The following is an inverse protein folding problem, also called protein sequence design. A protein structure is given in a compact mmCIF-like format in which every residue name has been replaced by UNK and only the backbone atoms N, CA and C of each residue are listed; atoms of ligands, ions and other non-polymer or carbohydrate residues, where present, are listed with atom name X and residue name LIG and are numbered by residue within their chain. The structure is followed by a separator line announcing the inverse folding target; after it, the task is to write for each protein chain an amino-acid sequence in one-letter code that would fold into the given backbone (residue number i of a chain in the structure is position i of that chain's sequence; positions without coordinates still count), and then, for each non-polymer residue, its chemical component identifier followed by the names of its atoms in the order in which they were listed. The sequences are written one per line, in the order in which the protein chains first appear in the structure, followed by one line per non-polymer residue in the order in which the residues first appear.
data_IF_252883781001
#
_entry.id   IF_252883781001
#
_cell.length_a   1.000
_cell.length_b   1.000
_cell.length_c   1.000
_cell.angle_alpha   90.00
_cell.angle_beta   90.00
_cell.angle_gamma   90.00
#
_symmetry.space_group_name_H-M   'P 1'
#
loop_
_entity.id
_entity.type
_entity.pdbx_description
1 polymer ?
#
# COMPACT_ATOMS: atom_id res chain seq x y z
N UNK A 1 25.40 25.60 -3.60
CA UNK A 1 25.09 24.33 -3.71
C UNK A 1 23.47 23.35 -3.65
N UNK A 2 23.14 23.12 -2.14
CA UNK A 2 22.22 22.74 -2.36
C UNK A 2 20.72 22.76 -2.93
N UNK A 3 20.48 24.23 -3.45
CA UNK A 3 19.61 24.67 -4.07
C UNK A 3 19.08 24.28 -5.27
N UNK A 4 20.59 24.38 -5.96
CA UNK A 4 20.74 23.36 -7.26
C UNK A 4 20.73 22.44 -7.12
N UNK A 5 20.92 21.01 -6.38
CA UNK A 5 20.66 19.99 -5.89
C UNK A 5 19.37 19.44 -5.75
N UNK A 6 18.65 20.11 -5.31
CA UNK A 6 17.22 20.61 -5.06
C UNK A 6 16.38 20.23 -6.28
N UNK A 7 16.60 21.63 -7.00
CA UNK A 7 15.95 21.78 -8.41
C UNK A 7 16.77 20.70 -9.32
N UNK A 8 17.78 20.41 -9.45
CA UNK A 8 17.93 18.88 -10.22
C UNK A 8 17.03 17.44 -10.00
N UNK A 9 16.79 17.20 -8.33
CA UNK A 9 16.54 16.08 -7.70
C UNK A 9 14.63 16.52 -7.87
N UNK A 10 14.10 17.49 -8.27
CA UNK A 10 12.59 18.17 -8.55
C UNK A 10 12.61 17.86 -9.64
N UNK A 11 13.26 18.36 -10.81
CA UNK A 11 13.24 17.86 -12.32
C UNK A 11 13.75 16.52 -12.62
N UNK A 12 14.28 16.02 -11.82
CA UNK A 12 14.71 14.38 -11.78
C UNK A 12 12.83 13.20 -11.78
N UNK A 13 12.92 14.07 -10.31
CA UNK A 13 11.77 13.73 -10.04
C UNK A 13 10.58 13.56 -10.88
N UNK A 14 10.12 14.88 -11.40
CA UNK A 14 9.20 15.18 -12.51
C UNK A 14 8.65 14.08 -13.97
N UNK A 15 10.39 13.84 -13.73
CA UNK A 15 10.79 13.29 -15.15
C UNK A 15 10.26 11.90 -15.15
N UNK A 16 11.22 11.36 -14.29
CA UNK A 16 10.91 10.10 -14.04
C UNK A 16 9.23 9.26 -13.53
N UNK A 17 8.56 10.08 -13.20
CA UNK A 17 7.24 10.45 -11.80
C UNK A 17 6.10 10.34 -13.46
N UNK A 18 6.45 11.28 -14.14
CA UNK A 18 5.47 11.46 -15.56
C UNK A 18 5.83 10.84 -16.47
N UNK A 19 7.12 9.99 -16.45
CA UNK A 19 7.25 9.00 -17.69
C UNK A 19 7.03 7.53 -17.45
N UNK A 20 7.26 7.31 -15.98
CA UNK A 20 6.97 6.19 -15.54
C UNK A 20 5.52 5.65 -15.73
N UNK A 21 4.39 7.17 -15.07
CA UNK A 21 2.98 7.00 -15.25
C UNK A 21 2.43 6.93 -17.27
N UNK A 22 3.03 7.32 -17.55
CA UNK A 22 2.89 7.47 -18.76
C UNK A 22 2.95 6.19 -20.06
N UNK A 23 4.31 5.30 -19.51
CA UNK A 23 4.36 4.37 -19.56
C UNK A 23 3.69 3.33 -19.62
N UNK A 24 3.41 2.96 -18.05
CA UNK A 24 2.38 2.32 -17.53
C UNK A 24 0.84 2.74 -18.06
N UNK A 25 0.29 3.42 -18.49
CA UNK A 25 -0.63 3.53 -18.40
C UNK A 25 -1.08 4.19 -20.01
N UNK A 26 -0.29 5.14 -20.61
CA UNK A 26 -0.70 5.55 -21.77
C UNK A 26 -0.25 4.28 -23.26
N UNK A 27 0.67 4.22 -22.29
CA UNK A 27 1.77 3.03 -23.41
C UNK A 27 1.27 1.77 -23.00
N UNK A 28 0.88 1.43 -22.31
CA UNK A 28 0.63 0.37 -21.62
C UNK A 28 1.50 -1.01 -21.26
N UNK A 29 2.77 -0.39 -20.58
CA UNK A 29 3.66 -1.21 -20.78
C UNK A 29 4.15 -0.87 -19.24
N UNK A 30 3.09 -1.97 -18.30
CA UNK A 30 3.68 -1.96 -17.11
C UNK A 30 4.93 -2.39 -16.56
N UNK A 31 5.27 -3.22 -17.07
CA UNK A 31 7.10 -3.76 -16.67
C UNK A 31 7.89 -2.64 -16.60
N UNK A 32 7.94 -1.42 -17.44
CA UNK A 32 8.78 -0.26 -18.10
C UNK A 32 8.32 0.79 -17.27
N UNK A 33 6.72 0.93 -17.35
CA UNK A 33 6.44 1.51 -16.09
C UNK A 33 7.11 1.69 -14.77
N UNK A 34 7.10 0.36 -13.90
CA UNK A 34 7.64 0.19 -12.98
C UNK A 34 8.51 -0.11 -12.69
N UNK A 35 9.60 -0.15 -14.06
CA UNK A 35 11.41 0.01 -13.88
C UNK A 35 11.42 1.68 -13.85
N UNK A 36 10.39 2.34 -14.47
CA UNK A 36 11.38 3.78 -14.35
C UNK A 36 10.61 4.28 -13.09
N UNK A 37 9.19 3.95 -12.29
CA UNK A 37 8.93 4.09 -11.07
C UNK A 37 9.94 4.00 -10.10
N UNK A 38 10.67 2.74 -10.55
CA UNK A 38 11.47 2.29 -9.47
C UNK A 38 12.87 2.85 -9.16
N UNK A 39 13.30 3.98 -10.41
CA UNK A 39 14.48 4.86 -10.54
C UNK A 39 13.88 5.95 -9.42
N UNK A 40 12.79 6.14 -8.57
CA UNK A 40 12.09 7.00 -7.92
C UNK A 40 12.92 6.70 -6.28
N UNK A 41 12.87 5.75 -5.73
CA UNK A 41 13.25 5.49 -4.65
C UNK A 41 14.87 5.04 -4.61
N UNK A 42 15.42 5.05 -5.99
CA UNK A 42 16.50 4.88 -5.93
C UNK A 42 17.82 5.70 -6.11
N UNK A 43 16.88 7.18 -6.46
CA UNK A 43 17.14 8.50 -6.10
C UNK A 43 17.29 8.70 -4.90
N UNK A 44 16.33 8.34 -4.09
CA UNK A 44 16.54 8.16 -2.26
C UNK A 44 17.96 7.57 -2.11
N UNK A 45 17.85 6.84 -2.31
CA UNK A 45 19.09 5.57 -2.01
C UNK A 45 20.31 6.84 -1.99
N UNK A 46 20.52 7.27 -3.58
CA UNK A 46 21.68 8.06 -3.53
C UNK A 46 21.99 9.42 -2.98
N UNK A 47 20.43 10.03 -2.38
CA UNK A 47 20.51 11.06 -1.81
C UNK A 47 20.86 10.86 -0.50
N UNK A 48 20.69 9.45 -0.17
CA UNK A 48 20.63 8.86 1.38
C UNK A 48 22.38 8.78 1.34
N UNK A 49 22.97 8.33 0.50
CA UNK A 49 24.70 8.10 0.23
C UNK A 49 25.17 9.17 0.37
N UNK A 50 24.84 10.01 -0.44
CA UNK A 50 25.42 11.36 -0.29
C UNK A 50 25.35 12.48 1.11
N UNK A 51 24.32 12.45 1.55
CA UNK A 51 24.28 12.79 2.78
C UNK A 51 24.58 12.22 3.78
N UNK A 52 25.25 10.95 3.61
CA UNK A 52 25.98 9.76 4.51
C UNK A 52 27.24 10.51 4.45
N UNK A 53 28.00 10.63 3.10
CA UNK A 53 29.36 11.16 2.72
C UNK A 53 29.42 12.88 3.68
N UNK A 54 28.25 13.49 3.18
CA UNK A 54 29.12 15.15 3.50
C UNK A 54 28.27 15.04 5.26
N UNK A 55 27.68 14.56 5.77
CA UNK A 55 27.82 14.13 7.63
C UNK A 55 29.44 13.14 7.73
N UNK A 56 29.86 12.95 7.52
CA UNK A 56 31.09 12.45 7.94
C UNK A 56 32.27 13.61 7.44
N UNK A 57 31.84 14.36 6.21
CA UNK A 57 32.91 15.62 5.86
C UNK A 57 32.59 16.79 7.29
N UNK A 58 31.72 16.61 7.76
CA UNK A 58 31.10 17.49 9.04
C UNK A 58 30.07 19.03 8.37
N UNK A 59 29.06 18.29 7.73
CA UNK A 59 28.18 19.31 7.20
C UNK A 59 27.18 18.75 8.66
N UNK A 60 26.27 20.09 8.46
CA UNK A 60 25.32 20.03 9.50
C UNK A 60 24.38 18.75 8.99
N UNK A 61 23.72 18.46 10.35
CA UNK A 61 22.61 17.23 10.10
C UNK A 61 21.23 18.46 10.03
N UNK A 62 20.78 18.12 9.19
CA UNK A 62 18.94 18.47 8.46
C UNK A 62 18.49 17.14 8.87
N UNK A 63 17.02 17.39 9.06
CA UNK A 63 15.47 16.71 9.40
C UNK A 63 15.27 15.91 7.78
N UNK A 64 15.83 16.60 6.93
CA UNK A 64 15.06 15.91 5.71
C UNK A 64 16.34 14.55 5.38
N UNK A 65 17.39 14.64 6.04
CA UNK A 65 17.90 13.08 6.24
C UNK A 65 18.09 12.04 6.77
N UNK A 66 16.91 12.10 7.54
CA UNK A 66 16.19 10.74 8.00
C UNK A 66 15.12 10.89 7.18
N UNK A 67 14.40 11.56 6.96
CA UNK A 67 13.17 11.42 6.12
C UNK A 67 13.36 10.46 4.22
N UNK A 68 14.42 10.36 3.86
CA UNK A 68 14.39 9.32 2.53
C UNK A 68 14.94 7.80 3.13
N UNK A 69 15.36 7.83 4.69
CA UNK A 69 15.34 6.83 5.04
C UNK A 69 13.87 5.84 5.24
N UNK A 70 13.03 7.08 5.90
CA UNK A 70 11.57 6.33 6.06
C UNK A 70 10.84 6.33 4.93
N UNK A 71 11.14 7.01 3.54
CA UNK A 71 10.29 6.69 2.16
C UNK A 71 10.84 5.58 1.84
N UNK A 72 12.30 4.85 1.99
CA UNK A 72 12.62 4.29 1.22
C UNK A 72 12.58 2.74 1.57
N UNK A 73 12.27 2.88 3.37
CA UNK A 73 11.28 1.79 4.12
C UNK A 73 9.99 1.42 3.94
N UNK A 74 9.09 2.62 3.61
CA UNK A 74 7.53 2.87 2.73
C UNK A 74 7.46 2.31 1.77
N UNK A 75 8.40 2.43 0.82
CA UNK A 75 8.41 2.35 -0.65
C UNK A 75 8.82 0.59 -0.61
N UNK A 76 9.51 -0.23 -0.26
CA UNK A 76 9.99 -1.32 -0.26
C UNK A 76 8.95 -2.32 0.46
N UNK A 77 8.24 -1.80 1.93
CA UNK A 77 7.44 -2.21 2.43
C UNK A 77 5.80 -2.61 1.98
N UNK A 78 5.79 -1.76 1.04
CA UNK A 78 3.88 -1.00 0.69
C UNK A 78 4.27 -1.01 -0.61
N UNK A 79 5.16 -0.81 -1.07
CA UNK A 79 5.23 -0.61 -2.85
C UNK A 79 4.25 -1.43 -3.57
N UNK A 80 5.09 -2.61 -4.12
CA UNK A 80 4.31 -3.51 -4.67
C UNK A 80 2.92 -3.51 -4.46
N UNK A 81 2.35 -3.26 -3.23
CA UNK A 81 0.41 -3.90 -3.29
C UNK A 81 -0.06 -2.40 -3.36
N UNK A 82 0.71 -0.93 -2.90
CA UNK A 82 0.46 0.05 -3.96
C UNK A 82 -0.15 0.37 -5.42
N UNK A 83 1.22 -0.48 -5.79
CA UNK A 83 1.18 -0.45 -7.50
C UNK A 83 -0.03 -1.52 -8.12
N UNK A 84 0.22 -2.80 -7.43
CA UNK A 84 -0.85 -3.58 -7.54
C UNK A 84 -2.49 -3.32 -7.71
N UNK A 85 -2.56 -2.39 -6.50
CA UNK A 85 -3.48 -1.54 -6.15
C UNK A 85 -4.08 -0.81 -7.02
N UNK A 86 -3.08 0.40 -7.55
CA UNK A 86 -3.70 1.47 -8.50
C UNK A 86 -3.65 0.82 -9.83
N UNK A 87 -3.35 -0.33 -10.17
CA UNK A 87 -3.13 -0.86 -11.15
C UNK A 87 -4.42 -1.61 -12.25
N UNK A 88 -5.08 -2.28 -10.45
CA UNK A 88 -6.55 -2.71 -10.49
C UNK A 88 -7.74 -1.88 -10.51
N UNK A 89 -6.99 -0.45 -9.98
CA UNK A 89 -7.92 0.73 -9.55
C UNK A 89 -8.01 1.37 -10.91
N UNK A 90 -7.43 1.40 -11.88
CA UNK A 90 -7.52 1.96 -13.28
C UNK A 90 -7.83 1.00 -14.62
N UNK A 91 -7.57 -0.25 -14.16
CA UNK A 91 -8.32 -0.90 -14.97
C UNK A 91 -9.54 -1.52 -14.80
N UNK A 92 -9.76 -1.03 -13.83
CA UNK A 92 -11.64 -1.09 -13.41
C UNK A 92 -12.40 0.28 -13.96
N UNK A 93 -11.02 1.21 -13.94
CA UNK A 93 -12.08 2.75 -14.39
C UNK A 93 -11.82 3.01 -15.76
N UNK A 94 -11.01 2.33 -16.40
CA UNK A 94 -10.82 3.17 -17.60
C UNK A 94 -10.23 1.26 -19.05
N UNK A 95 -10.63 0.34 -18.54
CA UNK A 95 -10.16 -1.00 -19.36
C UNK A 95 -11.40 -1.80 -18.75
N UNK A 96 -12.69 -1.78 -18.24
CA UNK A 96 -13.49 -2.30 -18.00
C UNK A 96 -13.11 -3.75 -17.03
N UNK A 97 -11.68 -3.65 -16.06
CA UNK A 97 -11.58 -5.03 -15.17
C UNK A 97 -12.52 -5.03 -13.79
N UNK A 98 -12.20 -5.75 -13.41
CA UNK A 98 -13.13 -6.90 -12.19
C UNK A 98 -13.00 -5.51 -11.14
N UNK A 99 -14.24 -5.37 -10.20
CA UNK A 99 -13.90 -4.41 -9.40
C UNK A 99 -13.23 -5.05 -8.07
N UNK A 100 -12.40 -3.73 -7.69
CA UNK A 100 -11.68 -4.11 -6.63
C UNK A 100 -11.61 -4.67 -5.29
N UNK A 101 -11.30 -6.04 -4.91
CA UNK A 101 -11.87 -6.92 -3.50
C UNK A 101 -11.85 -6.03 -2.65
N UNK A 102 -12.88 -5.69 -1.74
CA UNK A 102 -12.80 -4.96 -0.73
C UNK A 102 -12.32 -5.62 0.40
N UNK A 103 -11.56 -5.23 1.20
CA UNK A 103 -11.20 -6.10 2.28
C UNK A 103 -12.30 -6.47 3.71
N UNK A 104 -12.06 -7.81 3.92
CA UNK A 104 -12.73 -8.09 4.70
C UNK A 104 -13.27 -8.07 6.20
N UNK A 105 -14.56 -7.69 6.22
CA UNK A 105 -15.33 -6.42 6.84
C UNK A 105 -15.29 -7.04 8.42
N UNK A 106 -15.69 -8.44 9.02
CA UNK A 106 -15.89 -9.22 10.18
C UNK A 106 -14.74 -10.24 10.29
N UNK A 107 -14.86 -10.83 11.89
CA UNK A 107 -14.28 -11.67 11.95
C UNK A 107 -12.59 -11.81 12.27
N UNK A 108 -12.25 -13.47 12.41
CA UNK A 108 -10.81 -13.66 11.96
C UNK A 108 -9.88 -12.93 10.99
N UNK A 109 -10.60 -13.58 9.69
CA UNK A 109 -10.18 -12.53 8.64
C UNK A 109 -10.00 -11.22 8.67
N UNK A 110 -10.42 -10.19 9.35
CA UNK A 110 -10.41 -8.90 9.56
C UNK A 110 -8.79 -8.94 10.15
N UNK A 111 -8.88 -9.55 11.31
CA UNK A 111 -7.41 -9.44 12.21
C UNK A 111 -6.35 -10.37 12.15
N UNK A 112 -6.13 -11.16 11.07
CA UNK A 112 -5.31 -11.52 10.49
C UNK A 112 -4.66 -10.62 8.81
N UNK A 113 -5.85 -9.57 8.45
CA UNK A 113 -5.63 -8.78 7.73
C UNK A 113 -5.47 -7.97 8.36
N UNK A 114 -5.32 -7.30 9.23
CA UNK A 114 -4.75 -6.00 10.23
C UNK A 114 -3.52 -6.40 10.62
N UNK A 115 -2.88 -7.83 10.96
CA UNK A 115 -1.51 -8.10 11.32
C UNK A 115 -1.42 -8.13 10.52
N UNK A 116 -1.55 -8.85 9.29
CA UNK A 116 -0.57 -8.46 7.77
C UNK A 116 -0.38 -6.74 7.13
N UNK A 117 -0.92 -6.00 7.60
CA UNK A 117 -0.82 -4.76 7.90
C UNK A 117 0.18 -4.10 8.32
N UNK A 118 -0.26 -4.48 9.82
CA UNK A 118 1.25 -3.68 10.90
C UNK A 118 2.26 -4.83 10.69
N UNK A 119 2.81 -5.73 10.63
CA UNK A 119 3.46 -6.94 10.19
C UNK A 119 4.23 -5.81 9.01
N UNK A 120 3.74 -5.35 7.92
CA UNK A 120 4.37 -4.67 6.67
C UNK A 120 4.53 -3.27 7.52
N UNK A 121 4.09 -2.36 8.23
CA UNK A 121 4.50 -1.12 9.01
C UNK A 121 5.26 -1.67 9.67
N UNK A 122 5.82 -2.77 10.46
CA UNK A 122 6.81 -2.90 11.41
C UNK A 122 8.28 -3.15 10.38
N UNK A 123 7.95 -3.64 9.03
CA UNK A 123 8.89 -4.27 8.67
C UNK A 123 9.73 -3.03 7.71
N UNK A 124 8.85 -1.98 7.44
CA UNK A 124 8.68 -0.45 7.08
C UNK A 124 10.08 0.22 7.61
N UNK A 125 9.37 0.36 9.25
CA UNK A 125 10.10 0.92 10.07
C UNK A 125 11.63 0.40 10.41
N UNK A 126 11.90 -1.24 10.14
CA UNK A 126 12.49 -2.08 10.52
C UNK A 126 13.44 -1.72 9.12
N UNK A 127 13.27 -1.86 8.29
CA UNK A 127 13.90 -1.11 6.82
C UNK A 127 14.72 0.17 6.91
N UNK A 128 14.11 1.50 7.36
CA UNK A 128 14.03 2.42 7.67
C UNK A 128 15.35 2.74 8.76
N UNK A 129 14.78 2.02 9.82
CA UNK A 129 15.84 1.92 11.14
C UNK A 129 17.19 0.97 10.50
N UNK A 130 16.98 0.28 9.98
CA UNK A 130 18.86 -0.21 9.63
C UNK A 130 19.35 0.49 8.92
N UNK A 131 18.43 1.24 7.60
CA UNK A 131 19.38 1.96 6.73
C UNK A 131 20.03 3.15 7.63
N UNK A 132 19.18 3.98 8.73
CA UNK A 132 19.81 4.90 9.28
C UNK A 132 20.79 3.86 10.48
N UNK A 133 20.65 2.73 10.70
CA UNK A 133 21.60 2.10 11.88
C UNK A 133 23.41 2.10 10.94
N UNK A 134 22.95 1.70 9.73
CA UNK A 134 24.18 1.93 9.05
C UNK A 134 24.61 3.04 8.36
N UNK A 135 23.91 4.04 8.33
CA UNK A 135 24.43 5.52 8.07
C UNK A 135 25.24 5.80 9.28
N UNK A 136 24.45 5.74 10.58
CA UNK A 136 25.51 6.31 12.00
C UNK A 136 26.85 5.42 11.82
N UNK A 137 26.83 4.25 11.72
CA UNK A 137 28.21 3.58 11.95
C UNK A 137 28.96 3.96 10.79
N UNK A 138 28.41 4.21 9.58
CA UNK A 138 29.68 4.76 8.84
C UNK A 138 30.07 6.39 9.00
N UNK A 139 29.37 7.42 9.51
CA UNK A 139 29.69 8.09 9.72
C UNK A 139 30.99 8.18 11.31
N UNK A 140 30.69 7.62 12.13
CA UNK A 140 31.28 7.20 13.29
C UNK A 140 31.03 8.59 14.23
N UNK A 141 32.21 8.27 15.07
CA UNK A 141 32.64 9.45 16.03
C UNK A 141 32.53 10.53 15.60
N UNK A 142 33.08 11.07 14.82
CA UNK A 142 33.47 12.31 14.47
C UNK A 142 32.40 13.34 13.59
N UNK A 143 31.13 12.91 13.25
CA UNK A 143 30.10 13.62 12.61
C UNK A 143 28.77 13.50 13.58
N UNK A 144 27.94 14.22 13.38
CA UNK A 144 26.08 14.66 14.34
C UNK A 144 25.37 13.82 13.57
N UNK A 145 25.08 12.99 14.58
CA UNK A 145 24.53 11.76 14.33
C UNK A 145 22.90 11.74 14.86
N UNK A 146 22.67 13.22 15.24
CA UNK A 146 21.10 13.74 16.38
C UNK A 146 20.22 13.28 16.07
N UNK A 147 20.11 13.69 14.63
CA UNK A 147 18.96 13.52 13.29
C UNK A 147 18.72 12.45 13.11
N UNK A 148 19.64 11.44 12.58
CA UNK A 148 19.23 9.83 12.46
C UNK A 148 19.08 9.51 13.76
N UNK A 149 19.38 9.27 14.86
CA UNK A 149 18.36 8.70 16.43
C UNK A 149 17.06 8.92 16.69
N UNK A 150 17.09 10.41 16.21
CA UNK A 150 15.55 11.19 16.54
C UNK A 150 14.99 10.04 15.54
N UNK A 151 15.01 10.18 14.24
CA UNK A 151 14.16 9.13 13.40
C UNK A 151 14.14 8.10 13.85
N UNK A 152 15.31 7.23 14.44
CA UNK A 152 15.31 5.93 14.86
C UNK A 152 14.18 5.87 15.86
N UNK A 153 14.06 7.02 17.09
CA UNK A 153 13.05 6.74 18.04
C UNK A 153 11.61 6.83 17.32
N UNK A 154 11.56 8.19 16.11
CA UNK A 154 9.98 8.00 16.06
C UNK A 154 9.82 6.54 14.79
N UNK A 155 10.64 5.88 14.32
CA UNK A 155 10.34 4.58 13.74
C UNK A 155 10.04 3.36 14.80
N UNK A 156 10.37 3.70 15.76
CA UNK A 156 10.13 2.79 17.05
C UNK A 156 8.83 2.92 17.72
N UNK A 157 8.21 4.49 18.08
CA UNK A 157 6.79 4.47 18.42
C UNK A 157 6.11 4.12 17.33
N UNK A 158 6.44 4.76 16.36
CA UNK A 158 5.03 4.25 15.27
C UNK A 158 5.19 2.64 14.85
N UNK A 159 6.19 2.28 15.25
CA UNK A 159 6.05 0.37 15.54
C UNK A 159 5.25 0.05 16.91
N UNK A 160 5.85 0.50 17.72
CA UNK A 160 4.99 0.14 19.01
C UNK A 160 3.56 0.57 18.79
N UNK A 161 2.89 1.72 18.26
CA UNK A 161 1.64 1.94 17.73
C UNK A 161 1.32 1.57 17.23
N UNK A 162 1.59 0.74 16.00
CA UNK A 162 1.01 -0.33 15.07
C UNK A 162 0.90 -1.71 16.10
N UNK A 163 1.64 -1.96 16.70
CA UNK A 163 1.58 -3.12 17.52
C UNK A 163 0.23 -2.99 18.49
N UNK A 164 0.30 -2.20 19.15
CA UNK A 164 -0.72 -2.23 20.00
C UNK A 164 -2.01 -2.01 19.37
N UNK A 165 -2.31 -1.01 18.26
CA UNK A 165 -3.08 -1.10 17.32
C UNK A 165 -3.88 -2.56 17.01
N UNK A 166 -2.79 -3.40 16.05
CA UNK A 166 -2.83 -4.42 15.94
C UNK A 166 -3.52 -5.47 17.07
N UNK A 167 -3.03 -6.06 18.59
CA UNK A 167 -2.95 -6.18 19.72
C UNK A 167 -4.35 -5.87 19.80
N UNK A 168 -4.71 -4.54 20.13
CA UNK A 168 -6.23 -4.39 20.64
C UNK A 168 -7.78 -4.70 19.69
N UNK A 169 -7.12 -4.76 18.17
CA UNK A 169 -8.32 -5.59 17.32
C UNK A 169 -8.33 -7.35 17.51
N UNK A 170 -6.60 -7.88 18.64
CA UNK A 170 -7.03 -9.21 18.77
C UNK A 170 -7.39 -9.40 19.92
N UNK A 171 -7.52 -8.40 21.15
CA UNK A 171 -7.86 -8.68 22.42
C UNK A 171 -10.01 -8.35 22.55
N UNK A 172 -9.82 -7.23 21.43
CA UNK A 172 -11.35 -6.67 21.37
C UNK A 172 -11.91 -7.09 19.52
N UNK A 173 -12.27 -8.34 19.36
CA UNK A 173 -12.85 -8.74 18.07
C UNK A 173 -14.06 -8.15 18.27
N UNK A 174 -14.41 -7.26 17.32
CA UNK A 174 -14.91 -6.55 16.62
C UNK A 174 -16.39 -7.52 16.01
N UNK A 175 -17.27 -8.40 16.92
CA UNK A 175 -18.08 -9.09 16.44
C UNK A 175 -19.25 -8.47 15.63
N UNK A 176 -19.65 -8.88 14.53
CA UNK A 176 -20.78 -8.58 13.84
C UNK A 176 -21.92 -8.59 14.29
N UNK A 177 -22.37 -7.70 14.37
CA UNK A 177 -24.02 -7.61 14.96
C UNK A 177 -24.70 -8.39 13.76
N UNK A 178 -25.45 -9.51 14.07
CA UNK A 178 -25.94 -10.21 13.61
C UNK A 178 -27.23 -9.86 12.97
N UNK A 179 -26.24 -9.32 11.50
CA UNK A 179 -27.82 -8.59 10.90
C UNK A 179 -28.18 -9.84 10.35
N UNK A 180 -29.28 -10.59 10.94
CA UNK A 180 -29.74 -11.97 10.41
C UNK A 180 -30.91 -12.29 11.59
N UNK A 181 -31.32 -11.39 11.94
CA UNK A 181 -33.04 -11.44 12.66
C UNK A 181 -34.05 -10.30 12.67
N UNK A 182 -34.14 -9.78 11.47
CA UNK A 182 -35.64 -9.49 11.02
C UNK A 182 -35.96 -10.51 10.23
N UNK A 183 -36.79 -11.56 9.71
CA UNK A 183 -36.94 -12.42 8.76
C UNK A 183 -38.11 -11.44 8.60
N UNK A 184 -38.38 -11.27 7.63
CA UNK A 184 -40.13 -10.79 7.38
C UNK A 184 -40.31 -11.55 6.68
N UNK A 185 -41.67 -11.80 7.59
CA UNK A 185 -42.73 -13.35 7.19
C UNK A 185 -43.43 -13.03 5.83
N UNK A 186 -43.16 -12.74 4.87
CA UNK A 186 -44.01 -13.41 3.69
C UNK A 186 -44.45 -14.46 3.29
N UNK A 187 -45.89 -14.97 3.69
CA UNK A 187 -46.01 -16.59 3.55
C UNK A 187 -46.52 -16.34 1.88
N UNK A 188 -45.86 -17.72 1.36
CA UNK A 188 -46.28 -18.50 0.13
C UNK A 188 -47.37 -19.39 0.51
N UNK A 189 -48.74 -18.96 -0.72
CA UNK A 189 -49.16 -19.95 -0.40
C UNK A 189 -49.23 -21.23 -1.27
N UNK A 190 -48.55 -22.37 -1.32
CA UNK A 190 -49.06 -23.29 -2.34
C UNK A 190 -50.10 -23.89 -2.05
N UNK A 191 -50.66 -24.69 -3.25
CA UNK A 191 -51.26 -25.38 -3.31
C UNK A 191 -52.21 -25.17 -4.90
N UNK A 192 -52.80 -26.07 -5.35
CA UNK A 192 -51.78 -27.45 -6.22
C UNK A 192 -52.16 -27.91 -7.58
N UNK A 193 -52.02 -28.93 -7.99
CA UNK A 193 -52.27 -29.72 -8.50
C UNK A 193 -52.96 -29.82 -10.11
N UNK A 194 -52.92 -30.25 -11.03
CA UNK A 194 -53.17 -30.93 -12.16
C UNK A 194 -52.70 -31.05 -14.12
N UNK A 195 -51.68 -32.15 -14.24
CA UNK A 195 -51.53 -32.13 -15.19
C UNK A 195 -52.52 -32.92 -15.95
N UNK A 196 -53.26 -32.83 -17.21
CA UNK A 196 -53.39 -33.87 -17.92
C UNK A 196 -53.22 -33.44 -19.34
N UNK A 197 -52.54 -34.19 -20.65
CA UNK A 197 -52.89 -34.91 -20.99
C UNK A 197 -53.23 -34.23 -23.12
N UNK A 198 -52.44 -34.75 -23.84
CA UNK A 198 -52.55 -34.15 -25.24
C UNK A 198 -53.62 -35.07 -25.96
N UNK A 199 -54.13 -34.21 -26.58
CA UNK A 199 -54.78 -34.89 -27.93
C UNK A 199 -55.80 -33.78 -29.00
N UNK A 200 -54.93 -33.60 -30.01
CA UNK A 200 -55.07 -34.67 -31.06
C UNK A 200 -56.62 -33.82 -31.63
N UNK A 201 -56.53 -33.24 -33.54
CA UNK A 201 -57.61 -33.39 -34.21
C UNK A 201 -58.43 -32.02 -34.17
N UNK A 202 -58.17 -30.95 -35.44
CA UNK A 202 -59.12 -31.41 -36.75
C UNK A 202 -60.46 -30.56 -36.81
N UNK A 203 -60.72 -29.75 -36.88
CA UNK A 203 -61.70 -29.34 -38.19
C UNK A 203 -61.79 -28.00 -38.82
N UNK A 204 -62.14 -27.77 -39.76
CA UNK A 204 -62.14 -26.88 -40.74
C UNK A 204 -63.66 -26.13 -40.95
N UNK A 205 -63.52 -25.21 -41.59
CA UNK A 205 -65.01 -25.12 -42.16
C UNK A 205 -65.82 -24.00 -41.44
N UNK A 206 -65.98 -22.34 -41.88
CA UNK A 206 -66.86 -21.91 -42.95
C UNK A 206 -66.17 -20.60 -42.77
#
# INVERSE_FOLDING_TARGET
MIVALIIACEVAFWILLLGGLSLRYLARMPRTGAAVLLCEPLLEVVLLVVTVIDLRNGAAPDWKHGLAAVYIGFTVAMGHRVITYMDVRFAHRYADGPPPVRPPKYGMARAVHEWKTAARWILACGIAAGLLQGAVWFVGESGDVTSLRSWQFKMGVVAVINVVIAGSYTLFPKRGVEEGATAVPTASPEAGAGAQAGSGERWGSR
#
